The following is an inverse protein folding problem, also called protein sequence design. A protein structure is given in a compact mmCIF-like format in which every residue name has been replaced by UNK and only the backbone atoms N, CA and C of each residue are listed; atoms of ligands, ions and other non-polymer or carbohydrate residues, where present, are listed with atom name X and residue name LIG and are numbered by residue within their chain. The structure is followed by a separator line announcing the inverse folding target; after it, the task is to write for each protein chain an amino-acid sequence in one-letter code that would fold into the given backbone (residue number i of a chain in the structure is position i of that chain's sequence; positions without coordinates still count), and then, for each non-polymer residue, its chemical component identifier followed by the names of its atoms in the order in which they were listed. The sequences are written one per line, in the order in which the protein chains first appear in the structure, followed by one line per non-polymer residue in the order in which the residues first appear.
data_IF_584730622472
#
_entry.id   IF_584730622472
#
_cell.length_a   1.000
_cell.length_b   1.000
_cell.length_c   1.000
_cell.angle_alpha   90.00
_cell.angle_beta   90.00
_cell.angle_gamma   90.00
#
_symmetry.space_group_name_H-M   'P 1'
#
loop_
_entity.id
_entity.type
_entity.pdbx_description
1 polymer ?
#
# COMPACT_ATOMS: atom_id res chain seq x y z
N UNK A 1 -9.98 -48.84 -0.84
CA UNK A 1 -9.69 -47.39 -0.71
C UNK A 1 -11.24 -47.03 -1.26
N UNK A 2 -12.57 -46.88 -1.10
CA UNK A 2 -13.53 -46.45 -2.40
C UNK A 2 -13.19 -45.30 -2.55
N UNK A 3 -12.73 -44.73 -3.96
CA UNK A 3 -12.95 -43.07 -3.85
C UNK A 3 -14.65 -42.92 -4.83
N UNK A 4 -15.25 -42.20 -4.17
CA UNK A 4 -16.63 -42.70 -4.19
C UNK A 4 -16.82 -41.31 -5.61
N UNK A 5 -17.40 -41.76 -6.47
CA UNK A 5 -17.28 -41.27 -7.52
C UNK A 5 -18.79 -40.21 -7.70
N UNK A 6 -18.84 -39.02 -6.51
CA UNK A 6 -19.65 -38.26 -6.33
C UNK A 6 -19.87 -37.19 -8.03
N UNK A 7 -20.86 -37.23 -8.34
CA UNK A 7 -21.22 -36.31 -8.88
C UNK A 7 -21.65 -35.06 -8.18
N UNK A 8 -20.48 -33.93 -8.35
CA UNK A 8 -20.91 -32.84 -7.89
C UNK A 8 -21.86 -31.81 -8.96
N UNK A 9 -22.85 -31.25 -8.51
CA UNK A 9 -23.99 -30.21 -9.24
C UNK A 9 -23.28 -28.69 -9.16
N UNK A 10 -22.71 -29.25 -10.71
CA UNK A 10 -22.13 -27.83 -11.62
C UNK A 10 -22.74 -27.48 -12.44
N UNK A 11 -22.69 -26.46 -12.88
CA UNK A 11 -23.38 -25.77 -14.48
C UNK A 11 -21.81 -26.32 -15.36
N UNK A 12 -22.22 -26.60 -16.85
CA UNK A 12 -21.03 -26.54 -17.66
C UNK A 12 -19.95 -26.28 -18.18
N UNK A 13 -20.44 -24.71 -18.05
CA UNK A 13 -19.23 -23.44 -18.32
C UNK A 13 -18.70 -23.58 -17.16
N UNK A 14 -18.80 -24.13 -15.65
CA UNK A 14 -17.78 -23.91 -14.93
C UNK A 14 -17.04 -25.13 -14.76
N UNK A 15 -17.44 -25.85 -14.99
CA UNK A 15 -16.27 -27.28 -14.89
C UNK A 15 -15.42 -26.93 -15.79
N UNK A 16 -15.81 -26.36 -17.43
CA UNK A 16 -15.26 -26.61 -18.61
C UNK A 16 -14.11 -25.27 -18.17
N UNK A 17 -14.57 -24.07 -17.80
CA UNK A 17 -13.43 -23.33 -17.02
C UNK A 17 -12.46 -23.88 -15.91
N UNK A 18 -12.81 -24.44 -15.05
CA UNK A 18 -12.27 -25.12 -13.81
C UNK A 18 -10.95 -26.27 -14.34
N UNK A 19 -11.67 -27.13 -15.21
CA UNK A 19 -10.68 -28.20 -16.01
C UNK A 19 -9.52 -27.32 -16.96
N UNK A 20 -9.52 -26.31 -17.47
CA UNK A 20 -8.48 -25.59 -18.48
C UNK A 20 -7.66 -24.75 -17.26
N UNK A 21 -8.57 -24.21 -16.17
CA UNK A 21 -7.68 -23.84 -15.39
C UNK A 21 -6.67 -24.84 -14.47
N UNK A 22 -7.38 -25.90 -14.34
CA UNK A 22 -6.74 -26.93 -13.33
C UNK A 22 -5.67 -27.75 -14.78
N UNK A 23 -5.84 -27.78 -15.44
CA UNK A 23 -4.93 -28.08 -16.80
C UNK A 23 -3.48 -27.35 -16.82
N UNK A 24 -3.37 -25.72 -16.73
CA UNK A 24 -2.81 -24.69 -16.45
C UNK A 24 -1.73 -24.18 -15.11
N UNK A 25 -2.56 -24.29 -14.30
CA UNK A 25 -2.14 -24.04 -13.13
C UNK A 25 -1.99 -25.42 -11.92
N UNK A 26 -2.63 -26.60 -12.39
CA UNK A 26 -1.87 -27.68 -11.42
C UNK A 26 -3.31 -27.61 -10.01
N UNK A 27 -4.01 -26.58 -9.61
CA UNK A 27 -4.65 -26.54 -8.65
C UNK A 27 -6.39 -25.99 -9.02
N UNK A 28 -6.85 -26.24 -7.78
CA UNK A 28 -8.58 -25.91 -8.28
C UNK A 28 -9.01 -24.78 -7.50
N UNK A 29 -7.71 -23.57 -6.69
CA UNK A 29 -7.80 -23.01 -6.25
C UNK A 29 -8.28 -21.47 -6.84
N UNK A 30 -9.39 -20.74 -6.16
CA UNK A 30 -9.70 -19.28 -6.87
C UNK A 30 -8.48 -18.84 -6.79
N UNK A 31 -8.40 -18.19 -8.18
CA UNK A 31 -7.48 -17.00 -8.59
C UNK A 31 -7.36 -15.78 -7.97
N UNK A 32 -6.87 -14.64 -7.53
CA UNK A 32 -6.94 -13.68 -7.19
C UNK A 32 -7.29 -12.67 -8.24
N UNK A 33 -8.31 -12.26 -7.53
CA UNK A 33 -9.02 -11.02 -8.44
C UNK A 33 -8.25 -9.87 -8.74
N UNK A 34 -7.96 -9.46 -9.91
CA UNK A 34 -7.36 -8.16 -10.16
C UNK A 34 -7.72 -6.95 -9.83
N UNK A 35 -8.59 -6.65 -9.28
CA UNK A 35 -8.82 -5.29 -8.35
C UNK A 35 -8.45 -4.19 -9.11
N UNK A 36 -9.12 -3.52 -8.27
CA UNK A 36 -8.85 -1.59 -8.86
C UNK A 36 -7.47 -0.90 -8.96
N UNK A 37 -6.62 -0.55 -9.98
CA UNK A 37 -5.19 0.27 -9.95
C UNK A 37 -5.16 1.29 -9.16
N UNK A 38 -4.24 1.55 -8.27
CA UNK A 38 -3.99 2.50 -7.43
C UNK A 38 -3.82 3.36 -8.27
N UNK A 39 -4.16 4.72 -7.85
CA UNK A 39 -4.55 6.10 -7.86
C UNK A 39 -2.67 6.73 -8.29
N UNK A 40 -1.48 6.09 -7.43
CA UNK A 40 -0.41 6.62 -8.24
C UNK A 40 0.50 5.27 -8.81
N UNK A 41 1.64 6.09 -9.45
CA UNK A 41 2.51 4.67 -10.19
C UNK A 41 3.75 4.87 -8.90
N UNK A 42 4.43 3.83 -9.22
CA UNK A 42 5.67 3.56 -8.18
C UNK A 42 6.94 4.35 -8.44
N UNK A 43 7.10 5.75 -9.05
CA UNK A 43 7.49 6.74 -9.42
C UNK A 43 7.08 7.58 -8.47
N UNK A 44 6.20 8.13 -8.65
CA UNK A 44 5.17 8.91 -8.01
C UNK A 44 5.31 8.54 -5.96
N UNK A 45 4.97 6.72 -5.96
CA UNK A 45 5.49 6.58 -4.79
C UNK A 45 7.35 6.76 -4.00
N UNK A 46 7.97 6.40 -5.04
CA UNK A 46 9.61 6.79 -4.85
C UNK A 46 9.59 8.58 -4.75
N UNK A 47 9.23 9.13 -5.58
CA UNK A 47 9.23 10.80 -5.21
C UNK A 47 8.63 11.12 -3.99
N UNK A 48 7.59 10.39 -3.64
CA UNK A 48 6.87 11.25 -2.03
C UNK A 48 7.99 10.41 -0.98
N UNK A 49 8.48 9.38 -1.04
CA UNK A 49 9.62 8.69 -0.16
C UNK A 49 11.00 9.64 -0.53
N UNK A 50 11.39 9.30 -1.16
CA UNK A 50 12.67 10.62 -1.33
C UNK A 50 12.42 11.97 -0.48
N UNK A 51 11.72 12.33 -0.93
CA UNK A 51 11.24 14.57 -1.03
C UNK A 51 11.08 14.24 0.92
N UNK A 52 10.37 13.44 1.47
CA UNK A 52 9.85 13.17 2.81
C UNK A 52 11.09 12.37 3.70
N UNK A 53 11.66 11.93 3.56
CA UNK A 53 12.62 11.34 4.28
C UNK A 53 14.06 13.00 3.95
N UNK A 54 14.40 13.18 3.04
CA UNK A 54 15.32 14.64 2.63
C UNK A 54 14.52 15.50 3.25
N UNK A 55 13.65 16.06 3.58
CA UNK A 55 12.97 16.85 4.66
C UNK A 55 11.96 16.68 4.92
N UNK A 56 12.33 16.79 6.70
CA UNK A 56 10.86 16.28 7.67
C UNK A 56 10.46 16.82 7.83
N UNK A 57 10.12 18.63 7.54
CA UNK A 57 9.23 19.36 7.84
C UNK A 57 8.63 19.99 6.07
N UNK A 58 8.89 18.90 5.50
CA UNK A 58 7.76 19.27 4.22
C UNK A 58 6.54 18.29 4.54
N UNK A 59 5.37 18.94 4.53
CA UNK A 59 3.57 18.50 4.71
C UNK A 59 3.25 17.86 3.82
N UNK A 60 2.27 17.02 3.64
CA UNK A 60 1.74 16.29 3.01
C UNK A 60 0.68 17.35 1.58
N UNK A 61 0.47 18.46 2.45
CA UNK A 61 -0.15 19.19 1.18
C UNK A 61 0.79 19.75 0.49
N UNK A 62 2.08 20.36 0.52
CA UNK A 62 3.29 20.59 -0.11
C UNK A 62 3.77 19.86 -0.99
N UNK A 63 3.21 18.30 -0.85
CA UNK A 63 4.26 17.06 -1.05
C UNK A 63 2.91 16.90 -2.08
N UNK A 64 2.01 17.25 -2.13
CA UNK A 64 0.69 16.83 -2.94
C UNK A 64 0.75 17.86 -4.03
N UNK A 65 0.93 19.08 -3.65
CA UNK A 65 0.76 20.27 -5.05
C UNK A 65 2.00 19.94 -5.19
N UNK A 66 3.50 19.34 -5.00
CA UNK A 66 4.90 19.11 -6.11
C UNK A 66 4.42 17.99 -7.09
N UNK A 67 3.13 16.98 -6.56
CA UNK A 67 2.55 15.85 -7.36
C UNK A 67 1.51 16.54 -8.11
N UNK A 68 1.33 17.11 -7.92
CA UNK A 68 0.60 17.82 -8.69
C UNK A 68 0.18 18.64 -9.97
N UNK A 69 1.25 19.36 -9.70
CA UNK A 69 2.14 19.80 -10.39
C UNK A 69 2.21 19.73 -12.31
N UNK A 70 2.96 18.47 -12.07
CA UNK A 70 3.00 18.07 -13.66
C UNK A 70 2.02 16.68 -14.07
N UNK A 71 0.81 16.91 -12.92
CA UNK A 71 0.11 15.68 -13.32
C UNK A 71 -1.52 16.28 -13.84
N UNK A 72 -2.64 15.55 -14.78
CA UNK A 72 -3.97 15.82 -15.03
C UNK A 72 -4.79 15.54 -14.02
N UNK A 73 -4.39 14.48 -13.63
CA UNK A 73 -5.41 13.81 -12.81
C UNK A 73 -4.72 14.10 -11.29
N UNK A 74 -5.70 14.94 -10.65
CA UNK A 74 -5.34 15.41 -8.99
C UNK A 74 -5.33 13.79 -7.86
N UNK A 75 -4.27 14.24 -7.15
CA UNK A 75 -4.18 13.21 -6.32
C UNK A 75 -4.75 13.73 -5.00
N UNK A 76 -5.03 13.29 -4.35
CA UNK A 76 -5.52 13.74 -2.86
C UNK A 76 -4.57 13.64 -1.53
N UNK A 77 -4.82 14.99 -0.70
CA UNK A 77 -3.48 14.88 0.42
C UNK A 77 -3.76 13.22 0.98
N UNK A 78 -4.91 12.93 1.29
CA UNK A 78 -4.95 11.14 1.71
C UNK A 78 -4.29 10.36 1.38
N UNK A 79 -4.61 10.41 0.10
CA UNK A 79 -3.61 9.30 -1.17
C UNK A 79 -2.03 9.16 -0.24
N UNK A 80 -1.81 10.61 -0.63
CA UNK A 80 -0.33 11.26 -0.16
C UNK A 80 -0.02 10.61 1.58
N UNK A 81 -0.91 11.01 2.40
CA UNK A 81 -0.85 10.19 3.63
C UNK A 81 -0.81 8.53 3.76
N UNK A 82 -1.77 8.24 2.87
CA UNK A 82 -1.50 6.90 2.94
C UNK A 82 -0.29 6.41 2.58
N UNK A 83 -0.19 6.85 1.44
CA UNK A 83 1.66 6.87 0.80
C UNK A 83 2.97 6.31 1.99
N UNK A 84 2.62 7.60 2.58
CA UNK A 84 3.70 7.44 2.85
C UNK A 84 3.77 6.65 4.45
N UNK A 85 1.94 6.68 5.19
CA UNK A 85 1.75 5.77 5.81
C UNK A 85 2.69 4.23 5.43
N UNK A 86 2.20 3.76 4.32
CA UNK A 86 2.05 2.57 3.52
C UNK A 86 3.65 2.17 3.36
N UNK A 87 4.62 3.09 3.92
CA UNK A 87 6.41 2.89 3.93
C UNK A 87 6.60 3.57 5.02
N UNK A 88 5.70 3.56 6.14
CA UNK A 88 6.51 3.81 7.67
C UNK A 88 6.63 5.21 7.42
N UNK A 89 6.59 5.74 7.21
CA UNK A 89 6.63 7.49 7.18
C UNK A 89 5.40 8.35 7.50
N UNK A 90 5.13 8.42 8.42
CA UNK A 90 4.13 9.18 9.91
C UNK A 90 5.23 10.43 10.58
N UNK A 91 4.49 11.41 9.77
CA UNK A 91 4.47 12.39 10.85
C UNK A 91 4.66 12.98 12.06
N UNK A 92 5.43 12.11 13.11
CA UNK A 92 5.28 12.47 14.69
C UNK A 92 6.47 13.95 14.96
N UNK A 93 5.80 14.92 15.50
CA UNK A 93 7.01 15.68 15.90
C UNK A 93 7.81 15.14 16.90
N UNK A 94 9.07 15.52 16.78
CA UNK A 94 10.58 14.92 17.18
C UNK A 94 9.84 15.55 18.99
N UNK A 95 10.42 14.68 19.61
CA UNK A 95 10.20 15.32 21.43
C UNK A 95 10.94 16.15 21.80
N UNK A 96 10.39 17.45 22.11
CA UNK A 96 10.98 18.49 22.75
C UNK A 96 11.78 17.74 24.12
N UNK A 97 12.76 17.48 24.00
CA UNK A 97 13.91 17.41 25.21
C UNK A 97 13.19 18.42 25.98
N UNK A 98 13.33 18.27 27.43
CA UNK A 98 13.48 19.67 28.57
C UNK A 98 14.36 19.60 28.45
N UNK A 99 14.53 20.89 28.88
CA UNK A 99 15.84 21.72 28.86
C UNK A 99 16.94 21.40 30.18
N UNK A 100 17.73 20.99 29.50
CA UNK A 100 18.90 20.87 30.71
C UNK A 100 18.80 21.32 32.07
N UNK A 101 18.28 21.78 33.02
CA UNK A 101 18.31 22.99 34.13
C UNK A 101 19.96 22.77 34.79
N UNK A 102 20.87 23.27 35.09
CA UNK A 102 21.61 22.79 35.82
C UNK A 102 21.21 23.14 37.61
N UNK A 103 21.06 21.94 37.80
CA UNK A 103 20.63 21.50 39.05
C UNK A 103 22.11 21.24 39.88
N UNK A 104 22.65 22.41 40.90
CA UNK A 104 23.80 22.08 41.54
C UNK A 104 23.47 21.10 42.77
N UNK A 105 23.71 19.63 42.83
CA UNK A 105 24.25 18.77 43.77
C UNK A 105 25.01 19.78 44.46
N UNK A 106 24.33 19.93 45.91
CA UNK A 106 25.17 20.20 47.11
C UNK A 106 25.42 19.16 47.31
N UNK A 107 26.91 18.99 47.92
CA UNK A 107 28.05 17.76 48.60
C UNK A 107 27.14 17.97 50.30
#
# INVERSE_FOLDING_TARGET
TKQGNQRQKCGATKTLLLMKTHSETGANSDSKRSGRPKATIASEDTFLRVNSLHDRWLTEQQLQAQLNSDRSKQVSVSTVKKRLQAVGLTGRDAARKPLLRCVRIRE
#
